data_IF_755764587220
#
_entry.id   IF_755764587220
#
_cell.length_a   1.000
_cell.length_b   1.000
_cell.length_c   1.000
_cell.angle_alpha   90.00
_cell.angle_beta   90.00
_cell.angle_gamma   90.00
#
_symmetry.space_group_name_H-M   'P 1'
#
loop_
_entity.id
_entity.type
_entity.pdbx_description
1 polymer ?
#
# COMPACT_ATOMS: atom_id res chain seq x y z
N UNK A 1 -48.04 -17.48 46.91
CA UNK A 1 -47.89 -16.40 45.76
C UNK A 1 -46.91 -15.30 46.59
N UNK A 2 -45.87 -15.17 45.70
CA UNK A 2 -44.51 -14.04 46.01
C UNK A 2 -43.87 -14.15 44.39
N UNK A 3 -43.42 -13.13 44.14
CA UNK A 3 -43.26 -12.53 42.96
C UNK A 3 -41.93 -13.10 41.56
N UNK A 4 -42.39 -13.07 40.69
CA UNK A 4 -40.85 -13.18 40.00
C UNK A 4 -40.71 -11.78 39.71
N UNK A 5 -39.29 -11.35 40.06
CA UNK A 5 -38.84 -10.68 38.61
C UNK A 5 -37.98 -11.28 37.61
N UNK A 6 -38.78 -11.52 36.28
CA UNK A 6 -37.91 -11.69 35.02
C UNK A 6 -36.82 -10.75 34.70
N UNK A 7 -35.81 -10.80 35.13
CA UNK A 7 -34.70 -9.91 34.76
C UNK A 7 -34.18 -10.15 32.87
N UNK A 8 -34.66 -9.42 32.05
CA UNK A 8 -34.38 -9.50 31.25
C UNK A 8 -33.20 -8.24 31.27
N UNK A 9 -32.21 -8.48 31.20
CA UNK A 9 -30.87 -8.12 30.84
C UNK A 9 -30.80 -7.46 29.20
N UNK A 10 -30.69 -6.08 28.92
CA UNK A 10 -30.06 -6.24 27.68
C UNK A 10 -28.96 -6.53 27.03
N UNK A 11 -28.48 -7.50 26.28
CA UNK A 11 -27.43 -7.43 25.50
C UNK A 11 -27.13 -6.69 25.04
N UNK A 12 -25.99 -5.95 25.55
CA UNK A 12 -24.99 -5.39 25.13
C UNK A 12 -24.29 -5.88 23.79
N UNK A 13 -24.60 -5.09 22.68
CA UNK A 13 -24.11 -5.65 21.36
C UNK A 13 -22.12 -5.42 22.37
N UNK A 14 -21.80 -6.56 21.87
CA UNK A 14 -20.25 -7.05 21.69
C UNK A 14 -19.70 -6.00 21.42
N UNK A 15 -18.76 -5.27 22.42
CA UNK A 15 -17.75 -4.51 21.89
C UNK A 15 -16.86 -6.21 21.38
N UNK A 16 -16.85 -5.79 20.27
CA UNK A 16 -15.52 -6.84 19.34
C UNK A 16 -14.54 -6.36 19.37
N UNK A 17 -13.74 -6.85 20.68
CA UNK A 17 -12.71 -6.90 21.13
C UNK A 17 -12.07 -8.13 20.38
N UNK A 18 -11.40 -7.41 19.06
CA UNK A 18 -11.27 -8.45 17.55
C UNK A 18 -9.91 -9.22 18.24
N UNK A 19 -9.30 -9.79 18.42
CA UNK A 19 -8.72 -10.53 18.96
C UNK A 19 -7.33 -10.04 18.18
N UNK A 20 -5.87 -9.81 18.70
CA UNK A 20 -4.95 -8.74 17.79
C UNK A 20 -4.96 -9.50 16.99
N UNK A 21 -4.53 -10.80 16.72
CA UNK A 21 -4.25 -11.04 15.42
C UNK A 21 -4.99 -10.98 14.27
N UNK A 22 -6.25 -10.93 14.56
CA UNK A 22 -7.25 -10.49 13.73
C UNK A 22 -6.89 -8.50 13.24
N UNK A 23 -6.72 -8.08 14.51
CA UNK A 23 -6.07 -6.68 14.33
C UNK A 23 -4.84 -6.74 12.91
N UNK A 24 -4.13 -7.13 13.24
CA UNK A 24 -3.11 -7.22 12.62
C UNK A 24 -3.02 -8.35 11.16
N UNK A 25 -3.81 -8.81 11.00
CA UNK A 25 -4.32 -9.57 9.29
C UNK A 25 -4.86 -8.38 8.80
N UNK A 26 -5.77 -7.42 8.80
CA UNK A 26 -6.84 -6.53 8.51
C UNK A 26 -5.68 -5.33 8.30
N UNK A 27 -4.68 -5.18 9.36
CA UNK A 27 -3.88 -3.96 8.94
C UNK A 27 -2.66 -4.53 8.02
N UNK A 28 -1.90 -5.85 7.86
CA UNK A 28 -1.46 -6.08 7.12
C UNK A 28 -1.73 -5.81 5.74
N UNK A 29 -3.32 -6.69 5.45
CA UNK A 29 -3.86 -6.64 4.20
C UNK A 29 -4.34 -5.08 3.89
N UNK A 30 -4.69 -4.39 4.60
CA UNK A 30 -4.54 -3.06 4.68
C UNK A 30 -3.53 -2.13 3.65
N UNK A 31 -2.50 -2.41 4.36
CA UNK A 31 -1.30 -1.54 4.22
C UNK A 31 -0.89 -2.51 2.51
N UNK A 32 -0.68 -4.06 2.30
CA UNK A 32 -0.17 -5.05 0.90
C UNK A 32 -1.29 -4.25 -0.29
N UNK A 33 -2.61 -4.37 0.40
CA UNK A 33 -3.86 -3.80 -1.32
C UNK A 33 -3.52 -2.13 -1.30
N UNK A 34 -2.62 -1.46 -0.33
CA UNK A 34 -2.77 -0.02 -0.90
C UNK A 34 -1.06 -0.12 -1.96
N UNK A 35 -0.25 -0.50 -1.60
CA UNK A 35 0.91 -0.71 -2.16
C UNK A 35 0.91 -1.44 -3.70
N UNK A 36 -0.09 -2.65 -3.30
CA UNK A 36 -0.56 -3.44 -4.70
C UNK A 36 -1.20 -2.30 -5.41
N UNK A 37 -1.94 -1.03 -4.68
CA UNK A 37 -2.56 -0.41 -6.05
C UNK A 37 -1.61 0.87 -6.18
N UNK A 38 -0.75 0.99 -5.69
CA UNK A 38 0.53 2.16 -5.96
C UNK A 38 1.01 2.17 -7.13
N UNK A 39 1.76 0.16 -7.04
CA UNK A 39 2.39 -0.60 -7.90
C UNK A 39 1.13 -0.81 -9.31
N UNK A 40 0.03 -1.05 -9.44
CA UNK A 40 -0.43 -0.92 -10.19
C UNK A 40 -0.57 0.86 -11.34
N UNK A 41 -0.97 1.63 -9.98
CA UNK A 41 -1.01 2.98 -11.02
C UNK A 41 0.14 3.08 -11.61
N UNK A 42 1.47 3.25 -11.35
CA UNK A 42 2.73 3.47 -11.53
C UNK A 42 2.79 2.28 -13.47
N UNK A 43 2.34 1.39 -12.74
CA UNK A 43 2.35 0.65 -14.45
C UNK A 43 1.75 1.42 -15.46
N UNK A 44 0.33 1.94 -14.90
CA UNK A 44 -0.85 2.61 -15.53
C UNK A 44 -0.06 3.75 -16.24
N UNK A 45 1.02 4.56 -15.44
CA UNK A 45 1.50 5.47 -15.88
C UNK A 45 0.94 6.94 -15.21
N UNK A 46 0.33 6.71 -13.88
CA UNK A 46 -0.72 7.97 -13.45
C UNK A 46 -0.32 7.89 -12.15
N UNK A 47 -0.41 9.23 -11.76
CA UNK A 47 0.53 9.50 -10.28
C UNK A 47 -0.28 8.31 -9.40
N UNK A 48 0.51 8.62 -8.00
CA UNK A 48 0.89 7.92 -6.98
C UNK A 48 0.89 8.41 -5.71
N UNK A 49 0.25 8.60 -5.26
CA UNK A 49 -0.33 8.73 -3.84
C UNK A 49 0.36 7.67 -2.77
N UNK A 50 0.81 7.53 -2.16
CA UNK A 50 1.75 6.88 -0.98
C UNK A 50 1.31 7.54 0.30
N UNK A 51 0.84 8.74 0.59
CA UNK A 51 -0.19 9.10 1.72
C UNK A 51 -0.55 8.13 2.42
N UNK A 52 -1.62 7.25 1.85
CA UNK A 52 -2.37 6.34 2.63
C UNK A 52 -1.90 5.13 3.11
N UNK A 53 -0.30 4.94 2.88
CA UNK A 53 0.29 3.53 3.16
C UNK A 53 1.01 4.10 4.71
N UNK A 54 1.63 4.91 5.58
CA UNK A 54 2.49 5.28 6.23
C UNK A 54 0.96 4.93 7.72
N UNK A 55 -0.35 5.47 7.55
CA UNK A 55 -1.26 4.84 8.52
C UNK A 55 -1.32 3.78 9.07
N UNK A 56 -1.45 2.77 7.49
CA UNK A 56 -2.22 1.41 7.73
C UNK A 56 -0.75 0.82 7.96
N UNK A 57 0.13 1.09 8.16
CA UNK A 57 1.95 0.39 8.54
C UNK A 57 1.76 0.79 10.14
N UNK A 58 1.68 1.73 10.64
CA UNK A 58 1.93 2.12 11.55
C UNK A 58 0.38 1.47 13.11
N UNK A 59 -0.49 1.06 12.25
CA UNK A 59 -1.42 0.09 12.94
C UNK A 59 -1.14 -1.17 12.78
N UNK A 60 -0.60 -1.60 11.56
CA UNK A 60 0.29 -3.30 11.93
C UNK A 60 1.60 -3.22 13.00
N UNK A 61 1.87 -1.65 12.88
CA UNK A 61 3.20 -1.62 13.86
C UNK A 61 2.32 -1.47 15.30
N UNK A 62 1.75 -1.27 15.55
CA UNK A 62 0.79 -0.83 16.50
C UNK A 62 0.32 -2.35 17.55
N UNK A 63 -0.29 -3.34 16.49
CA UNK A 63 -0.77 -4.22 16.80
C UNK A 63 -0.03 -5.42 17.18
N UNK A 64 1.04 -5.23 16.61
CA UNK A 64 2.69 -6.34 16.85
C UNK A 64 2.92 -6.22 18.06
N UNK A 65 3.07 -4.79 18.98
CA UNK A 65 3.61 -4.11 20.07
C UNK A 65 2.57 -4.95 20.76
N UNK A 66 1.16 -5.32 21.01
CA UNK A 66 0.22 -5.26 21.28
C UNK A 66 0.56 -7.35 21.58
N UNK A 67 0.56 -8.11 21.09
CA UNK A 67 0.95 -9.46 20.81
C UNK A 67 2.03 -10.07 21.33
N UNK A 68 1.28 -11.45 22.10
CA UNK A 68 2.79 -12.42 22.68
C UNK A 68 4.08 -12.39 21.76
N UNK A 69 4.89 -12.38 22.07
CA UNK A 69 6.23 -12.72 21.86
C UNK A 69 6.08 -13.41 20.65
N UNK A 70 5.81 -14.61 20.68
CA UNK A 70 5.59 -15.73 19.76
C UNK A 70 4.98 -15.42 18.16
N UNK A 71 3.95 -14.87 18.86
CA UNK A 71 2.75 -14.04 17.35
C UNK A 71 3.50 -12.95 16.72
N UNK A 72 4.08 -12.20 17.95
CA UNK A 72 4.41 -10.85 17.09
C UNK A 72 5.64 -11.38 16.08
N UNK A 73 6.37 -12.47 16.17
CA UNK A 73 7.59 -12.85 15.79
C UNK A 73 7.02 -13.27 14.34
N UNK A 74 5.96 -13.44 14.36
CA UNK A 74 5.29 -14.00 12.75
C UNK A 74 5.10 -12.43 12.05
N UNK A 75 4.63 -11.35 12.68
CA UNK A 75 4.35 -10.62 11.63
C UNK A 75 5.32 -9.49 11.70
N UNK A 76 6.48 -9.53 12.83
CA UNK A 76 7.68 -8.83 12.09
C UNK A 76 7.79 -9.52 11.00
N UNK A 77 8.23 -10.97 10.84
CA UNK A 77 8.84 -11.16 9.27
C UNK A 77 7.80 -10.62 8.13
N UNK A 78 6.28 -10.67 8.24
CA UNK A 78 5.12 -10.01 7.33
C UNK A 78 5.85 -8.01 7.52
N UNK A 79 5.52 -8.12 8.03
CA UNK A 79 6.73 -6.33 8.60
C UNK A 79 7.52 -5.94 7.37
N UNK A 80 8.37 -7.15 7.28
CA UNK A 80 9.85 -6.92 6.62
C UNK A 80 9.80 -6.93 5.23
N UNK A 81 8.86 -8.21 4.96
CA UNK A 81 8.31 -8.28 2.96
C UNK A 81 7.75 -7.05 2.92
N UNK A 82 6.95 -6.48 3.80
CA UNK A 82 6.07 -5.03 3.13
C UNK A 82 7.59 -3.93 3.43
N UNK A 83 8.25 -3.90 3.56
CA UNK A 83 9.17 -2.50 4.05
C UNK A 83 10.09 -3.06 2.53
N UNK A 84 10.27 -4.47 2.13
CA UNK A 84 11.07 -4.64 0.60
C UNK A 84 10.10 -3.67 -0.42
N UNK A 85 8.93 -5.00 -0.23
CA UNK A 85 7.74 -4.13 -1.16
C UNK A 85 7.34 -3.03 -1.49
N UNK A 86 7.46 -1.66 -0.40
CA UNK A 86 8.05 -0.34 -0.30
C UNK A 86 9.25 0.29 -0.85
N UNK A 87 9.72 -0.19 -0.81
CA UNK A 87 11.54 -0.01 -1.02
C UNK A 87 11.80 -0.15 -2.67
N UNK A 88 10.68 -1.28 -3.15
CA UNK A 88 10.71 -1.66 -4.25
C UNK A 88 10.31 -0.89 -5.10
N UNK A 89 8.72 -0.46 -4.49
CA UNK A 89 7.69 0.66 -5.07
C UNK A 89 8.63 1.89 -5.09
N UNK A 90 9.38 2.45 -4.02
CA UNK A 90 10.46 3.32 -4.23
C UNK A 90 10.84 3.60 -5.22
N UNK A 91 11.69 2.47 -5.43
CA UNK A 91 13.08 2.23 -6.60
C UNK A 91 12.22 2.85 -7.76
N UNK A 92 11.34 2.17 -8.19
CA UNK A 92 10.56 1.90 -9.22
C UNK A 92 9.81 3.52 -9.52
N UNK A 93 9.18 4.24 -8.95
CA UNK A 93 8.90 6.20 -8.77
C UNK A 93 10.21 6.58 -9.06
N UNK A 94 11.40 6.31 -8.51
CA UNK A 94 11.99 7.39 -8.71
C UNK A 94 12.26 7.16 -10.54
N UNK A 95 12.94 5.68 -10.57
CA UNK A 95 12.94 4.95 -12.28
C UNK A 95 12.11 5.99 -13.19
N UNK A 96 10.83 5.53 -13.01
CA UNK A 96 9.91 6.36 -13.72
C UNK A 96 10.20 7.94 -14.05
N UNK A 97 10.24 8.58 -12.66
CA UNK A 97 10.68 10.04 -12.69
C UNK A 97 11.85 10.40 -13.18
N UNK A 98 12.93 10.33 -13.28
CA UNK A 98 14.07 9.97 -13.96
C UNK A 98 13.98 9.98 -15.37
N UNK A 99 13.09 9.06 -16.15
CA UNK A 99 12.87 8.52 -17.57
C UNK A 99 11.94 9.61 -18.01
N UNK A 100 10.55 10.38 -16.92
CA UNK A 100 10.10 11.53 -17.78
C UNK A 100 11.04 12.72 -17.49
N UNK A 101 11.84 12.74 -16.69
CA UNK A 101 12.17 14.09 -16.71
C UNK A 101 13.51 14.36 -18.21
N UNK A 102 13.96 13.29 -18.55
CA UNK A 102 15.29 12.69 -19.88
C UNK A 102 14.13 13.19 -20.84
N UNK A 103 12.94 12.36 -21.16
CA UNK A 103 12.10 12.38 -22.16
C UNK A 103 11.49 13.69 -22.35
N UNK A 104 11.27 14.52 -21.40
CA UNK A 104 10.96 15.95 -21.36
C UNK A 104 11.82 17.44 -21.83
N UNK A 105 13.10 16.96 -21.46
CA UNK A 105 14.43 17.74 -21.88
C UNK A 105 14.96 17.21 -23.44
N UNK A 106 14.57 16.04 -24.03
CA UNK A 106 15.03 15.83 -25.18
C UNK A 106 13.78 16.84 -26.51
N UNK A 107 14.00 17.82 -26.48
CA UNK A 107 13.24 18.78 -27.88
C UNK A 107 14.08 20.19 -28.50
N UNK A 108 15.36 20.33 -28.05
CA UNK A 108 15.74 21.10 -29.12
C UNK A 108 16.45 20.71 -29.86
N UNK A 109 16.52 19.68 -31.25
CA UNK A 109 17.57 19.58 -32.09
C UNK A 109 16.29 20.80 -33.65
N UNK A 110 17.45 21.63 -33.26
CA UNK A 110 17.41 22.53 -35.05
C UNK A 110 16.81 21.63 -35.84
N UNK A 111 15.65 22.89 -36.32
CA UNK A 111 14.96 22.61 -38.23
C UNK A 111 16.04 23.02 -38.67
N UNK A 112 16.92 21.77 -39.41
CA UNK A 112 17.51 22.14 -40.63
C UNK A 112 17.22 20.76 -41.69
N UNK A 113 16.14 20.70 -42.57
CA UNK A 113 16.02 20.52 -43.59
C UNK A 113 16.84 18.69 -43.91
N UNK A 114 15.56 17.91 -44.18
CA UNK A 114 15.66 16.47 -45.13
C UNK A 114 15.08 15.56 -44.66
N UNK A 115 14.19 14.98 -44.68
CA UNK A 115 13.66 13.58 -45.42
C UNK A 115 13.13 12.68 -44.36
N UNK A 116 11.66 12.26 -44.60
CA UNK A 116 11.09 11.20 -43.92
C UNK A 116 11.34 9.71 -43.74
N UNK A 117 11.35 9.43 -42.31
CA UNK A 117 11.33 8.44 -41.67
C UNK A 117 10.56 8.00 -40.11
N UNK A 118 9.45 7.27 -40.84
CA UNK A 118 9.00 6.81 -39.63
C UNK A 118 9.35 5.88 -38.95
N UNK A 119 9.19 6.24 -37.67
CA UNK A 119 9.34 4.97 -36.59
C UNK A 119 8.49 5.82 -35.36
N UNK A 120 7.57 5.17 -34.93
CA UNK A 120 6.32 5.14 -34.04
C UNK A 120 6.99 3.95 -32.58
N UNK A 121 8.01 4.58 -32.34
CA UNK A 121 7.59 4.33 -30.83
C UNK A 121 7.22 4.38 -29.58
N UNK A 122 6.34 3.67 -29.40
CA UNK A 122 5.35 3.82 -28.29
C UNK A 122 5.70 2.60 -27.04
N UNK A 123 6.63 3.76 -26.02
CA UNK A 123 7.26 3.51 -24.81
C UNK A 123 6.04 3.83 -23.49
N UNK A 124 5.13 2.53 -23.13
CA UNK A 124 4.13 2.31 -22.24
C UNK A 124 5.45 1.70 -21.49
N UNK A 125 5.09 1.88 -20.16
CA UNK A 125 5.94 1.36 -19.25
C UNK A 125 5.50 0.04 -18.66
N UNK A 126 6.38 -0.97 -18.95
CA UNK A 126 6.32 -2.30 -18.77
C UNK A 126 6.91 -2.78 -17.51
#
# INVERSE_FOLDING_TARGET
MSDKPDSSQPLTPHGVEHEPEVRAVAAYESAATLIGRARRRLADGTDVDLSPIRPAIQDLCRTIKELPSKQAAVWVTHLLDLQHDLAALGHDLAVCRQQRLENSGGKVSEADDTGPSIQQESSACR
#
